data_IF_347385525282
#
_entry.id   IF_347385525282
#
_cell.length_a   1.000
_cell.length_b   1.000
_cell.length_c   1.000
_cell.angle_alpha   90.00
_cell.angle_beta   90.00
_cell.angle_gamma   90.00
#
_symmetry.space_group_name_H-M   'P 1'
#
loop_
_entity.id
_entity.type
_entity.pdbx_description
1 polymer ?
#
# COMPACT_ATOMS: atom_id res chain seq x y z
N UNK A 1 -20.36 -1.76 2.73
CA UNK A 1 -19.76 -0.62 2.87
C UNK A 1 -18.05 -1.21 3.03
N UNK A 2 -17.62 -1.68 3.56
CA UNK A 2 -15.92 -1.47 3.34
C UNK A 2 -15.10 -1.86 2.42
N UNK A 3 -16.15 -2.77 1.55
CA UNK A 3 -15.66 -3.15 0.31
C UNK A 3 -15.73 -1.66 -0.89
N UNK A 4 -16.76 -1.17 -0.39
CA UNK A 4 -17.03 0.03 -1.23
C UNK A 4 -16.56 1.17 -1.26
N UNK A 5 -16.24 1.37 -0.28
CA UNK A 5 -14.96 2.33 0.55
C UNK A 5 -13.78 2.46 -0.20
N UNK A 6 -13.38 1.12 -0.34
CA UNK A 6 -12.09 0.67 -0.93
C UNK A 6 -11.86 0.77 -2.44
N UNK A 7 -12.94 0.20 -3.18
CA UNK A 7 -13.14 0.78 -4.34
C UNK A 7 -13.27 2.30 -4.57
N UNK A 8 -13.87 3.08 -3.77
CA UNK A 8 -13.64 4.77 -4.47
C UNK A 8 -12.50 5.59 -3.71
N UNK A 9 -12.20 4.59 -2.82
CA UNK A 9 -10.26 4.70 -2.89
C UNK A 9 -9.37 4.55 -3.59
N UNK A 10 -9.80 3.01 -4.31
CA UNK A 10 -8.88 2.81 -5.46
C UNK A 10 -8.66 3.58 -6.33
N UNK A 11 -10.15 4.52 -7.06
CA UNK A 11 -10.28 5.42 -7.79
C UNK A 11 -9.54 6.82 -7.52
N UNK A 12 -9.69 7.25 -6.32
CA UNK A 12 -9.01 8.35 -5.77
C UNK A 12 -7.26 7.94 -5.97
N UNK A 13 -7.03 7.03 -5.95
CA UNK A 13 -5.62 6.53 -5.91
C UNK A 13 -5.37 6.67 -7.54
N UNK A 14 -5.60 6.07 -8.06
CA UNK A 14 -5.86 6.39 -10.12
C UNK A 14 -5.90 7.75 -10.39
N UNK A 15 -7.25 8.73 -10.11
CA UNK A 15 -7.46 9.49 -10.65
C UNK A 15 -6.47 11.11 -10.12
N UNK A 16 -6.61 10.94 -8.76
CA UNK A 16 -5.83 12.25 -7.69
C UNK A 16 -4.36 11.92 -7.53
N UNK A 17 -3.81 10.48 -7.41
CA UNK A 17 -2.46 10.37 -7.83
C UNK A 17 -2.50 10.35 -8.87
N UNK A 18 -2.40 10.40 -10.03
CA UNK A 18 -2.27 10.73 -11.57
C UNK A 18 -2.27 12.06 -12.17
N UNK A 19 -3.67 12.91 -11.31
CA UNK A 19 -3.56 14.35 -11.23
C UNK A 19 -2.26 14.86 -10.11
N UNK A 20 -1.71 14.40 -9.37
CA UNK A 20 -0.98 14.82 -8.17
C UNK A 20 0.54 14.64 -8.81
N UNK A 21 0.54 13.47 -9.80
CA UNK A 21 1.97 13.36 -10.55
C UNK A 21 2.01 14.51 -11.86
N UNK A 22 0.84 14.79 -12.96
CA UNK A 22 0.49 16.02 -13.46
C UNK A 22 1.29 17.17 -12.84
N UNK A 23 0.79 17.22 -11.68
CA UNK A 23 0.87 18.95 -11.06
C UNK A 23 2.60 18.73 -10.05
N UNK A 24 2.54 17.99 -10.08
CA UNK A 24 3.86 18.02 -9.92
C UNK A 24 5.03 17.89 -10.29
N UNK A 25 5.00 17.26 -12.00
CA UNK A 25 5.76 17.25 -12.92
C UNK A 25 5.61 19.15 -13.27
N UNK A 26 4.32 19.81 -13.22
CA UNK A 26 4.55 21.12 -13.74
C UNK A 26 5.25 21.95 -12.94
N UNK A 27 4.90 21.27 -11.44
CA UNK A 27 5.44 22.72 -10.61
C UNK A 27 7.15 22.43 -9.82
N UNK A 28 7.62 21.06 -10.63
CA UNK A 28 8.96 21.18 -10.07
C UNK A 28 9.32 20.41 -9.32
N UNK A 29 8.76 19.67 -8.91
CA UNK A 29 8.75 18.53 -7.02
C UNK A 29 9.26 17.41 -7.32
N UNK A 30 9.99 17.29 -8.17
CA UNK A 30 10.79 16.08 -8.81
C UNK A 30 12.03 16.31 -9.25
N UNK A 31 13.19 15.35 -8.79
CA UNK A 31 14.65 15.54 -9.20
C UNK A 31 14.52 16.06 -10.58
N UNK A 32 15.68 16.13 -11.20
CA UNK A 32 15.66 16.51 -12.87
C UNK A 32 15.92 15.15 -13.31
N UNK A 33 16.41 13.90 -12.89
CA UNK A 33 16.33 12.72 -13.10
C UNK A 33 15.09 11.97 -13.70
N UNK A 34 13.63 12.71 -12.77
CA UNK A 34 13.01 11.76 -12.48
C UNK A 34 12.00 12.73 -13.84
N UNK A 35 12.29 14.08 -13.59
CA UNK A 35 11.96 14.91 -14.55
C UNK A 35 12.35 14.81 -16.16
N UNK A 36 13.55 13.81 -16.37
CA UNK A 36 13.80 13.28 -17.79
C UNK A 36 12.86 12.23 -17.88
N UNK A 37 12.32 11.31 -17.17
CA UNK A 37 11.67 10.30 -17.62
C UNK A 37 10.22 11.15 -18.32
N UNK A 38 9.73 12.35 -17.92
CA UNK A 38 8.19 12.81 -18.34
C UNK A 38 8.73 13.00 -19.71
N UNK A 39 10.00 13.76 -19.96
CA UNK A 39 10.21 14.77 -21.40
C UNK A 39 10.23 13.60 -22.26
N UNK A 40 10.23 12.88 -22.32
CA UNK A 40 10.52 11.10 -23.23
C UNK A 40 8.95 10.93 -23.59
N UNK A 41 8.54 11.16 -24.97
CA UNK A 41 7.32 11.25 -25.51
C UNK A 41 7.46 9.65 -25.43
N UNK A 42 8.01 8.74 -25.72
CA UNK A 42 8.00 7.23 -25.64
C UNK A 42 6.76 6.84 -24.22
N UNK A 43 6.89 7.79 -23.01
CA UNK A 43 5.96 7.26 -22.44
C UNK A 43 4.46 7.55 -22.30
N UNK A 44 4.63 8.32 -22.83
CA UNK A 44 3.14 8.81 -23.23
C UNK A 44 1.88 8.42 -23.88
N UNK A 45 2.95 7.19 -25.13
CA UNK A 45 2.05 6.57 -26.04
C UNK A 45 1.73 4.95 -25.48
N UNK A 46 2.53 4.59 -24.10
CA UNK A 46 2.06 3.36 -23.60
C UNK A 46 2.76 1.79 -24.30
N UNK A 47 2.85 1.98 -25.63
CA UNK A 47 3.80 1.14 -26.77
C UNK A 47 4.97 1.56 -27.37
N UNK A 48 5.70 0.53 -27.05
CA UNK A 48 7.55 0.77 -27.64
C UNK A 48 6.92 0.24 -29.14
N UNK A 49 7.76 1.42 -29.89
CA UNK A 49 7.96 1.60 -31.22
C UNK A 49 8.13 0.36 -31.99
N UNK A 50 8.24 0.14 -32.95
CA UNK A 50 8.58 -1.13 -34.10
C UNK A 50 9.66 -1.03 -34.19
N UNK A 51 10.15 0.22 -34.18
CA UNK A 51 12.15 0.22 -34.74
C UNK A 51 12.81 -0.03 -33.62
N UNK A 52 12.54 0.40 -32.22
CA UNK A 52 12.96 0.17 -30.97
C UNK A 52 13.54 -0.93 -30.14
N UNK A 53 14.57 -1.24 -29.73
CA UNK A 53 15.02 -2.58 -28.98
C UNK A 53 14.25 -2.56 -28.06
N UNK A 54 13.26 -3.62 -28.16
CA UNK A 54 12.77 -4.27 -27.24
C UNK A 54 13.27 -5.13 -25.67
N UNK A 55 13.23 -4.56 -24.53
CA UNK A 55 13.73 -4.88 -22.87
C UNK A 55 13.41 -6.46 -22.93
N UNK A 56 14.22 -7.42 -22.69
CA UNK A 56 13.83 -8.48 -22.35
C UNK A 56 12.81 -8.53 -21.39
N UNK A 57 11.79 -8.88 -20.91
CA UNK A 57 10.63 -9.33 -19.87
C UNK A 57 11.03 -10.04 -19.03
N UNK A 58 12.01 -10.88 -19.07
CA UNK A 58 12.35 -11.68 -17.87
C UNK A 58 13.81 -12.72 -18.41
N UNK A 59 14.31 -13.23 -17.02
CA UNK A 59 14.99 -14.50 -17.48
C UNK A 59 14.60 -15.74 -16.84
N UNK A 60 14.66 -16.68 -18.69
CA UNK A 60 14.75 -18.09 -17.81
C UNK A 60 15.56 -18.71 -17.17
N UNK A 61 15.13 -18.54 -15.99
CA UNK A 61 15.81 -19.18 -14.53
C UNK A 61 15.94 -20.88 -14.73
N UNK A 62 15.11 -21.38 -15.26
CA UNK A 62 14.88 -22.98 -15.21
C UNK A 62 14.52 -23.78 -16.79
N UNK A 63 15.58 -24.83 -17.11
CA UNK A 63 15.40 -25.24 -17.93
C UNK A 63 14.24 -25.58 -18.59
N UNK A 64 13.62 -25.39 -19.22
CA UNK A 64 11.94 -25.75 -19.84
C UNK A 64 11.45 -27.37 -19.93
N UNK A 65 12.58 -27.83 -20.54
CA UNK A 65 12.67 -29.21 -20.18
C UNK A 65 12.28 -29.74 -18.65
N UNK A 66 12.51 -29.32 -17.79
CA UNK A 66 12.23 -29.87 -16.53
C UNK A 66 10.79 -28.85 -16.01
N UNK A 67 11.08 -27.86 -16.13
CA UNK A 67 9.84 -26.91 -15.70
C UNK A 67 9.87 -25.79 -16.02
N UNK A 68 8.84 -25.09 -16.38
CA UNK A 68 8.62 -23.49 -17.55
C UNK A 68 9.10 -22.75 -16.04
N UNK A 69 9.48 -21.35 -16.79
CA UNK A 69 10.37 -20.83 -15.93
C UNK A 69 9.00 -19.90 -14.63
N UNK A 70 8.27 -19.57 -15.83
CA UNK A 70 7.26 -18.69 -15.25
C UNK A 70 6.02 -19.43 -14.14
N UNK A 71 6.08 -20.46 -14.35
CA UNK A 71 5.65 -22.06 -14.00
C UNK A 71 6.51 -22.03 -12.30
N UNK A 72 7.43 -22.08 -12.16
CA UNK A 72 8.63 -22.11 -10.69
C UNK A 72 7.97 -20.89 -10.59
N UNK A 73 8.17 -19.39 -10.84
CA UNK A 73 8.02 -18.45 -9.73
C UNK A 73 6.63 -18.30 -9.47
N UNK A 74 5.84 -18.46 -10.46
CA UNK A 74 4.24 -18.83 -9.67
C UNK A 74 4.03 -19.65 -8.69
N UNK A 75 4.60 -21.17 -8.90
CA UNK A 75 4.91 -21.68 -7.53
C UNK A 75 5.60 -21.33 -6.36
N UNK A 76 6.53 -20.78 -6.62
CA UNK A 76 6.90 -20.09 -5.37
C UNK A 76 6.19 -19.07 -4.63
N UNK A 77 6.09 -17.84 -5.58
CA UNK A 77 4.59 -17.25 -5.32
C UNK A 77 3.37 -17.85 -4.18
N UNK A 78 3.03 -18.60 -4.76
CA UNK A 78 1.58 -19.96 -4.09
C UNK A 78 2.22 -20.10 -2.75
N UNK A 79 3.09 -21.10 -2.83
CA UNK A 79 3.75 -21.48 -1.89
C UNK A 79 4.16 -20.60 -0.79
N UNK A 80 4.21 -19.43 -1.13
CA UNK A 80 5.14 -18.12 -0.20
C UNK A 80 3.63 -17.45 0.60
N UNK A 81 2.88 -17.78 -0.44
CA UNK A 81 1.41 -17.44 0.27
C UNK A 81 0.52 -18.30 1.26
N UNK A 82 0.67 -19.82 1.12
CA UNK A 82 0.49 -20.87 1.37
C UNK A 82 0.88 -20.80 3.03
N UNK A 83 2.51 -20.64 3.22
CA UNK A 83 3.22 -20.45 4.33
C UNK A 83 2.54 -19.65 5.21
N UNK A 84 2.25 -18.16 4.69
CA UNK A 84 1.49 -17.06 5.19
C UNK A 84 0.09 -17.64 5.97
N UNK A 85 -0.57 -17.80 4.91
CA UNK A 85 -1.88 -18.60 5.77
C UNK A 85 -1.84 -19.99 7.05
N UNK A 86 -0.63 -20.16 6.60
CA UNK A 86 -0.86 -21.85 7.83
C UNK A 86 0.06 -20.21 8.85
N UNK A 87 0.76 -19.82 8.71
CA UNK A 87 1.26 -18.94 9.91
C UNK A 87 0.26 -18.17 10.33
N UNK A 88 -0.31 -17.74 9.80
CA UNK A 88 -1.49 -16.55 10.27
C UNK A 88 -2.65 -17.59 11.18
N UNK A 89 -2.44 -19.10 10.29
CA UNK A 89 -3.89 -19.92 11.44
C UNK A 89 -3.22 -20.17 12.73
N UNK A 90 -1.83 -20.63 12.65
CA UNK A 90 -1.12 -21.21 13.61
C UNK A 90 -0.93 -20.07 14.17
N UNK A 91 -0.80 -18.67 14.84
CA UNK A 91 -0.60 -17.41 15.52
C UNK A 91 -2.12 -17.26 15.64
N UNK A 92 -3.15 -17.28 15.23
CA UNK A 92 -4.82 -17.07 15.18
C UNK A 92 -5.14 -18.28 16.39
N UNK A 93 -4.54 -19.20 16.17
CA UNK A 93 -5.07 -20.84 17.22
C UNK A 93 -4.28 -20.35 18.44
N UNK A 94 -3.00 -19.94 18.80
CA UNK A 94 -2.22 -19.16 19.32
C UNK A 94 -3.02 -18.33 20.41
N UNK A 95 -3.80 -17.23 19.67
CA UNK A 95 -4.24 -16.10 20.09
C UNK A 95 -5.39 -16.37 20.90
N UNK A 96 -5.58 -17.78 20.57
CA UNK A 96 -7.68 -17.76 20.62
C UNK A 96 -7.32 -18.34 22.36
N UNK A 97 -5.75 -18.84 22.84
CA UNK A 97 -5.72 -19.01 24.05
C UNK A 97 -5.85 -17.77 25.52
N UNK A 98 -5.86 -16.45 24.83
CA UNK A 98 -5.63 -15.19 25.28
C UNK A 98 -7.29 -14.79 25.71
N UNK A 99 -8.48 -15.46 25.51
CA UNK A 99 -9.53 -15.40 25.79
C UNK A 99 -10.64 -14.49 24.49
N UNK A 100 -11.37 -14.13 24.67
CA UNK A 100 -12.31 -13.32 23.94
C UNK A 100 -11.49 -12.38 23.00
N UNK A 101 -10.70 -11.15 23.72
CA UNK A 101 -9.89 -10.01 22.98
C UNK A 101 -8.75 -11.13 22.20
N UNK A 102 -8.42 -12.23 22.38
CA UNK A 102 -7.40 -12.55 21.76
C UNK A 102 -8.28 -13.42 20.18
N UNK A 103 -9.22 -13.86 20.71
CA UNK A 103 -10.25 -14.17 19.38
C UNK A 103 -10.65 -12.95 18.13
N UNK A 104 -10.76 -11.69 19.00
CA UNK A 104 -11.27 -10.63 18.30
C UNK A 104 -9.94 -10.10 17.26
N UNK A 105 -8.83 -10.47 17.68
CA UNK A 105 -7.92 -9.71 17.14
C UNK A 105 -7.34 -11.03 15.98
N UNK A 106 -7.44 -11.93 16.53
CA UNK A 106 -6.87 -13.41 15.08
C UNK A 106 -7.87 -12.97 14.27
N UNK A 107 -9.44 -12.71 14.75
CA UNK A 107 -10.41 -12.24 13.11
C UNK A 107 -9.80 -11.28 12.52
N UNK A 108 -9.54 -9.99 13.25
CA UNK A 108 -9.18 -9.15 12.29
C UNK A 108 -7.83 -8.92 11.90
N UNK A 109 -6.75 -10.00 12.21
CA UNK A 109 -5.23 -10.22 11.87
C UNK A 109 -6.18 -10.56 9.98
N UNK A 110 -6.89 -11.35 10.19
CA UNK A 110 -7.47 -11.90 8.45
C UNK A 110 -7.71 -10.80 8.02
N UNK A 111 -8.24 -9.95 8.37
CA UNK A 111 -8.39 -8.18 7.04
C UNK A 111 -7.22 -8.00 7.57
N UNK A 112 -6.17 -7.70 7.49
CA UNK A 112 -4.56 -7.24 7.36
C UNK A 112 -3.62 -8.52 6.84
N UNK A 113 -4.29 -9.63 6.49
CA UNK A 113 -3.15 -10.68 5.89
C UNK A 113 -2.06 -10.48 5.19
N UNK A 114 -2.09 -9.50 4.27
CA UNK A 114 -0.97 -8.61 3.06
C UNK A 114 0.53 -8.54 4.43
N UNK A 115 0.31 -7.43 5.41
CA UNK A 115 1.26 -8.03 6.47
C UNK A 115 2.35 -9.09 6.91
N UNK A 116 1.56 -9.88 6.89
CA UNK A 116 2.16 -11.51 7.36
C UNK A 116 2.59 -11.87 6.16
N UNK A 117 1.98 -11.72 5.03
CA UNK A 117 2.44 -12.74 3.47
C UNK A 117 3.48 -11.53 3.06
N UNK A 118 3.60 -10.02 3.51
CA UNK A 118 4.54 -9.66 3.13
C UNK A 118 5.98 -9.82 4.06
N UNK A 119 5.74 -10.21 5.55
CA UNK A 119 7.12 -10.70 6.30
C UNK A 119 6.80 -12.02 6.08
N UNK A 120 6.42 -13.18 5.62
CA UNK A 120 6.84 -14.40 5.25
C UNK A 120 7.57 -14.12 3.93
N UNK A 121 7.11 -13.55 3.04
CA UNK A 121 8.55 -13.45 1.77
C UNK A 121 9.40 -12.67 1.98
N UNK A 122 9.44 -12.16 2.83
CA UNK A 122 10.81 -11.55 3.63
C UNK A 122 12.12 -12.26 4.08
N UNK A 123 10.88 -13.44 4.99
CA UNK A 123 11.81 -14.46 5.68
C UNK A 123 11.93 -16.02 4.24
N UNK A 124 11.51 -15.97 3.52
CA UNK A 124 11.85 -16.72 2.49
C UNK A 124 12.74 -16.28 1.31
N UNK A 125 12.84 -15.00 1.02
CA UNK A 125 13.82 -14.11 0.14
C UNK A 125 15.13 -14.43 1.30
N UNK A 126 15.06 -14.16 2.81
CA UNK A 126 16.48 -14.00 3.54
C UNK A 126 17.28 -15.95 3.21
N UNK A 127 15.82 -16.94 3.53
CA UNK A 127 16.48 -18.01 3.69
C UNK A 127 16.99 -18.35 2.08
N UNK A 128 16.33 -18.10 0.65
CA UNK A 128 17.41 -18.24 -0.54
C UNK A 128 18.36 -17.10 -0.47
N UNK A 129 18.68 -16.14 0.37
CA UNK A 129 19.75 -15.64 0.41
C UNK A 129 20.98 -16.66 0.97
N UNK A 130 20.61 -17.19 2.38
CA UNK A 130 21.44 -18.03 3.02
C UNK A 130 22.18 -18.93 2.55
N UNK A 131 20.63 -19.51 1.64
CA UNK A 131 21.22 -20.98 1.17
C UNK A 131 22.12 -20.74 -0.62
N UNK A 132 22.07 -19.02 -0.68
CA UNK A 132 22.78 -19.13 -2.19
C UNK A 132 21.99 -19.29 -3.10
N UNK A 133 20.75 -19.46 -2.93
CA UNK A 133 19.97 -19.94 -4.06
C UNK A 133 18.81 -18.69 -4.91
N UNK A 134 19.04 -17.34 -4.19
CA UNK A 134 18.17 -16.46 -4.53
C UNK A 134 18.57 -16.29 -6.49
N UNK A 135 19.26 -16.67 -7.09
CA UNK A 135 19.78 -16.57 -8.23
C UNK A 135 18.23 -17.48 -9.25
N UNK A 136 17.75 -18.74 -8.75
CA UNK A 136 16.79 -18.93 -9.14
C UNK A 136 15.17 -18.28 -9.31
N UNK A 137 15.50 -17.43 -8.86
CA UNK A 137 14.36 -16.10 -8.91
C UNK A 137 14.50 -14.88 -9.91
N UNK A 138 13.95 -14.53 -10.82
CA UNK A 138 13.79 -13.48 -11.91
C UNK A 138 13.07 -12.55 -11.17
N UNK A 139 14.18 -11.33 -10.91
CA UNK A 139 13.21 -9.81 -10.39
C UNK A 139 11.82 -9.32 -11.44
N UNK A 140 12.35 -9.49 -12.35
CA UNK A 140 11.29 -9.05 -13.30
C UNK A 140 10.12 -9.98 -13.59
N UNK A 141 10.70 -11.35 -14.00
CA UNK A 141 9.02 -12.39 -14.08
C UNK A 141 8.46 -12.42 -12.59
N UNK A 142 9.05 -12.13 -11.43
CA UNK A 142 8.45 -11.75 -10.09
C UNK A 142 7.57 -10.22 -10.44
N UNK A 143 8.09 -9.40 -11.05
CA UNK A 143 7.07 -7.88 -11.04
C UNK A 143 6.25 -7.87 -12.20
N UNK A 144 6.28 -8.87 -12.51
CA UNK A 144 5.31 -9.24 -13.90
C UNK A 144 4.37 -9.88 -13.58
N UNK A 145 4.13 -11.05 -13.00
CA UNK A 145 2.92 -11.67 -11.99
C UNK A 145 2.51 -10.75 -10.86
N UNK A 146 3.20 -9.99 -10.18
CA UNK A 146 2.83 -9.18 -9.43
C UNK A 146 1.94 -8.05 -10.25
N UNK A 147 2.62 -7.13 -10.67
CA UNK A 147 1.62 -6.83 -11.96
C UNK A 147 0.38 -7.16 -12.46
N UNK A 148 0.47 -8.53 -12.80
CA UNK A 148 -1.52 -9.44 -13.20
C UNK A 148 -2.27 -9.47 -12.22
N UNK A 149 -1.09 -9.71 -10.64
CA UNK A 149 -1.97 -10.17 -9.41
C UNK A 149 -2.60 -8.74 -8.93
N UNK A 150 -2.29 -7.54 -9.50
CA UNK A 150 -2.57 -5.98 -9.10
C UNK A 150 -3.68 -5.89 -9.76
N UNK A 151 -3.65 -6.51 -11.29
CA UNK A 151 -5.08 -6.38 -12.07
C UNK A 151 -6.31 -7.30 -12.09
N UNK A 152 -5.85 -8.43 -11.30
CA UNK A 152 -6.88 -9.30 -11.09
C UNK A 152 -7.48 -9.13 -9.88
N UNK A 153 -6.91 -8.14 -9.08
CA UNK A 153 -7.46 -7.95 -7.57
C UNK A 153 -8.44 -6.90 -7.91
N UNK A 154 -8.09 -5.56 -8.56
CA UNK A 154 -8.65 -4.52 -9.25
C UNK A 154 -10.30 -4.56 -9.64
N UNK A 155 -10.02 -5.54 -10.57
CA UNK A 155 -11.21 -6.10 -11.19
C UNK A 155 -12.48 -7.07 -10.11
N UNK A 156 -11.67 -7.81 -9.64
CA UNK A 156 -12.73 -8.48 -8.19
C UNK A 156 -12.75 -7.55 -7.47
N UNK A 157 -11.86 -6.30 -6.87
CA UNK A 157 -12.33 -5.23 -6.34
C UNK A 157 -13.66 -4.61 -6.78
N UNK A 158 -13.08 -4.29 -7.57
CA UNK A 158 -14.85 -3.53 -8.62
C UNK A 158 -16.15 -4.33 -8.41
N UNK A 159 -15.47 -5.83 -9.49
CA UNK A 159 -17.44 -6.79 -9.21
C UNK A 159 -17.53 -7.10 -7.90
N UNK A 160 -16.44 -6.92 -6.47
CA UNK A 160 -17.09 -7.46 -5.57
C UNK A 160 -18.22 -6.02 -5.03
N UNK A 161 -18.25 -4.65 -5.43
CA UNK A 161 -19.58 -3.77 -5.05
C UNK A 161 -20.82 -4.49 -5.12
N UNK A 162 -21.13 -4.54 -3.95
CA UNK A 162 -22.89 -4.19 -3.93
C UNK A 162 -23.78 -3.48 -4.63
N UNK A 163 -23.78 -3.11 -5.82
CA UNK A 163 -25.11 -1.99 -6.10
C UNK A 163 -26.19 -1.29 -5.47
N UNK A 164 -26.79 -2.46 -4.04
CA UNK A 164 -27.84 -2.47 -3.39
C UNK A 164 -27.08 -1.50 -2.29
N UNK A 165 -26.58 -1.47 -1.95
CA UNK A 165 -25.43 -1.34 -0.94
C UNK A 165 -25.42 0.38 -0.78
N UNK A 166 -24.73 0.61 -2.69
CA UNK A 166 -24.50 1.94 -2.92
C UNK A 166 -25.55 2.55 -2.84
N UNK A 167 -26.79 2.44 -3.94
CA UNK A 167 -27.83 2.88 -3.64
C UNK A 167 -28.87 3.42 -2.64
N UNK A 168 -28.22 2.76 -1.42
CA UNK A 168 -29.20 3.02 -0.13
C UNK A 168 -28.20 3.63 0.70
N UNK A 169 -26.63 4.12 0.50
CA UNK A 169 -26.06 4.89 0.93
C UNK A 169 -25.05 6.00 0.51
N UNK A 170 -25.56 6.05 -0.59
CA UNK A 170 -24.66 6.95 -1.97
C UNK A 170 -24.07 8.36 -1.49
N UNK A 171 -25.21 9.01 -0.36
CA UNK A 171 -24.91 10.31 -0.51
C UNK A 171 -23.89 10.09 1.22
N UNK A 172 -24.23 9.07 1.97
CA UNK A 172 -22.71 9.07 2.80
C UNK A 172 -21.63 8.67 2.03
N UNK A 173 -21.10 7.62 1.76
CA UNK A 173 -20.46 7.43 0.81
C UNK A 173 -19.55 8.51 0.71
N UNK A 174 -20.22 9.23 -0.99
CA UNK A 174 -19.84 10.31 -1.54
C UNK A 174 -19.10 11.42 -0.43
N UNK A 175 -19.91 12.05 0.35
CA UNK A 175 -19.47 12.39 1.52
C UNK A 175 -18.39 12.29 2.03
N UNK A 176 -18.21 11.36 2.79
CA UNK A 176 -16.81 10.42 3.56
C UNK A 176 -15.90 9.98 2.67
N UNK A 177 -16.31 9.69 1.84
CA UNK A 177 -15.03 9.20 1.14
C UNK A 177 -14.40 10.49 -0.36
N UNK A 178 -15.06 11.58 -0.22
CA UNK A 178 -14.66 13.24 -0.74
C UNK A 178 -13.37 13.48 0.28
N UNK A 179 -14.48 13.92 1.45
CA UNK A 179 -13.81 14.66 2.40
C UNK A 179 -12.80 13.67 2.94
N UNK A 180 -12.51 12.34 2.84
CA UNK A 180 -11.20 11.75 3.25
C UNK A 180 -10.45 11.69 1.48
N UNK A 181 -10.12 11.63 1.00
CA UNK A 181 -9.78 12.10 -0.66
C UNK A 181 -8.86 13.25 -0.30
N UNK A 182 -10.01 14.24 -0.26
CA UNK A 182 -9.53 15.78 -0.26
C UNK A 182 -8.17 15.93 0.83
N UNK A 183 -8.77 15.67 2.17
CA UNK A 183 -7.91 15.37 3.19
C UNK A 183 -6.36 14.72 2.79
N UNK A 184 -6.49 13.48 2.42
CA UNK A 184 -5.69 13.15 1.95
C UNK A 184 -4.52 13.26 1.08
N UNK A 185 -5.02 13.98 -0.09
CA UNK A 185 -4.50 14.97 -1.52
C UNK A 185 -3.78 15.67 -1.03
N UNK A 186 -4.08 16.62 0.37
CA UNK A 186 -3.54 17.84 1.05
C UNK A 186 -2.71 17.72 1.56
N UNK A 187 -2.86 16.92 2.80
CA UNK A 187 -1.96 16.22 4.14
C UNK A 187 -1.25 15.43 3.43
N UNK A 188 -1.27 14.43 2.43
CA UNK A 188 -0.13 13.31 2.35
C UNK A 188 1.14 14.51 1.66
N UNK A 189 1.08 14.98 0.47
CA UNK A 189 2.18 15.72 -0.02
C UNK A 189 2.90 17.15 0.41
N UNK A 190 1.94 17.62 1.61
CA UNK A 190 2.60 18.75 2.47
C UNK A 190 3.67 17.61 3.83
N UNK A 191 2.89 17.00 4.19
CA UNK A 191 3.74 15.45 5.39
C UNK A 191 5.16 15.11 4.57
N UNK A 192 5.14 14.30 3.76
CA UNK A 192 5.90 14.08 3.03
C UNK A 192 7.30 14.61 2.34
N UNK A 193 6.79 15.82 1.89
CA UNK A 193 7.72 16.96 1.62
C UNK A 193 8.65 17.33 2.89
N UNK A 194 8.11 17.46 4.14
CA UNK A 194 8.25 18.09 5.09
C UNK A 194 9.31 16.91 5.82
N UNK A 195 9.05 15.18 5.75
CA UNK A 195 9.53 14.64 6.33
C UNK A 195 10.63 13.97 6.00
N UNK A 196 10.68 13.43 4.69
CA UNK A 196 11.84 12.79 3.69
C UNK A 196 12.94 14.01 3.62
N UNK A 197 13.79 13.60 2.97
CA UNK A 197 15.09 14.19 2.81
C UNK A 197 15.23 13.49 1.18
N UNK A 198 15.25 11.99 1.22
CA UNK A 198 15.61 11.25 0.00
C UNK A 198 14.11 10.97 -0.97
N UNK A 199 14.29 10.62 -2.51
CA UNK A 199 13.12 10.27 -3.02
C UNK A 199 11.66 10.31 -2.35
N UNK A 200 11.75 11.94 -2.01
CA UNK A 200 10.46 12.68 -1.50
C UNK A 200 9.37 12.50 -2.05
N UNK A 201 9.23 12.63 -3.41
CA UNK A 201 8.01 12.61 -4.61
C UNK A 201 7.52 11.17 -4.50
N UNK A 202 8.44 9.86 -4.85
CA UNK A 202 8.76 8.66 -4.92
C UNK A 202 7.88 8.01 -3.49
N UNK A 203 8.67 8.80 -2.69
CA UNK A 203 7.80 8.28 -0.92
C UNK A 203 6.83 8.53 -1.25
N UNK A 204 6.30 10.12 -1.29
CA UNK A 204 5.09 10.44 -1.21
C UNK A 204 3.89 9.60 -2.24
N UNK A 205 4.42 9.54 -3.19
CA UNK A 205 3.53 8.51 -4.08
C UNK A 205 3.02 6.91 -3.15
N UNK A 206 3.84 6.69 -3.07
CA UNK A 206 3.51 5.05 -2.68
C UNK A 206 2.79 5.66 -1.39
N UNK A 207 2.74 6.39 0.22
CA UNK A 207 1.73 6.70 0.95
C UNK A 207 0.54 7.09 0.23
N UNK A 208 0.61 7.92 -0.27
CA UNK A 208 -0.53 8.17 -1.11
C UNK A 208 -1.34 6.87 -1.29
N UNK A 209 -1.09 6.23 -2.44
CA UNK A 209 -1.65 4.93 -2.77
C UNK A 209 -1.72 4.75 -2.08
N UNK A 210 -0.79 4.31 -0.69
CA UNK A 210 -0.93 2.84 0.76
C UNK A 210 -2.72 3.69 1.34
N UNK A 211 -2.63 5.39 1.39
CA UNK A 211 -3.52 5.67 2.10
C UNK A 211 -4.81 5.67 1.50
N UNK A 212 -4.95 5.77 0.11
CA UNK A 212 -5.94 6.32 -0.61
C UNK A 212 -6.64 4.45 -0.97
N UNK A 213 -5.81 3.37 -1.25
CA UNK A 213 -5.94 2.31 -1.18
C UNK A 213 -5.58 1.14 -0.65
N UNK A 214 -4.64 0.26 -1.57
CA UNK A 214 -3.57 -0.72 -0.36
C UNK A 214 -2.47 -0.68 -0.95
N UNK A 215 -1.49 -1.62 -0.63
CA UNK A 215 0.17 -1.37 -0.70
C UNK A 215 -0.29 -1.58 -2.44
N UNK A 216 -0.85 -2.55 -3.01
CA UNK A 216 -0.52 -2.36 -4.34
C UNK A 216 -0.44 -1.17 -5.06
N UNK A 217 -1.40 -0.35 -4.86
CA UNK A 217 -2.01 1.25 -5.61
C UNK A 217 -1.05 2.07 -5.06
N UNK A 218 -0.40 2.11 -4.27
CA UNK A 218 0.88 2.35 -3.85
C UNK A 218 1.95 1.96 -4.67
N UNK A 219 2.04 0.69 -5.09
CA UNK A 219 2.97 -0.42 -5.34
C UNK A 219 3.08 0.40 -7.33
N UNK A 220 1.38 0.23 -7.88
CA UNK A 220 0.90 0.91 -9.08
C UNK A 220 1.39 2.24 -9.17
N UNK A 221 1.20 3.48 -8.36
CA UNK A 221 1.60 4.65 -8.46
C UNK A 221 3.00 4.63 -8.44
N UNK A 222 3.57 3.97 -7.76
CA UNK A 222 5.38 4.59 -7.75
C UNK A 222 5.72 4.01 -9.18
N UNK A 223 5.22 2.87 -9.49
CA UNK A 223 6.28 2.34 -10.62
C UNK A 223 5.74 2.85 -11.66
N UNK A 224 4.77 4.41 -12.25
CA UNK A 224 4.80 5.62 -13.20
C UNK A 224 5.96 5.76 -13.08
N UNK A 225 7.10 6.04 -12.01
CA UNK A 225 8.35 7.05 -11.28
C UNK A 225 9.61 6.32 -11.51
N UNK A 226 8.96 4.97 -11.01
CA UNK A 226 10.61 3.84 -11.11
C UNK A 226 9.59 2.09 -11.46
N UNK A 227 9.58 2.33 -12.40
CA UNK A 227 9.54 1.05 -13.94
C UNK A 227 9.66 0.05 -13.32
N UNK A 228 11.09 -0.26 -12.67
CA UNK A 228 11.86 -1.71 -12.14
C UNK A 228 12.12 -1.48 -10.64
N UNK A 229 11.19 -0.82 -9.68
CA UNK A 229 11.81 -0.43 -8.07
C UNK A 229 13.22 -0.36 -7.88
N UNK A 230 14.38 0.47 -8.42
CA UNK A 230 15.35 0.33 -8.45
C UNK A 230 15.41 1.21 -6.97
N UNK A 231 15.01 2.60 -6.48
CA UNK A 231 14.95 3.28 -5.40
C UNK A 231 14.28 1.99 -4.52
N UNK A 232 14.83 2.53 -3.10
CA UNK A 232 14.71 1.76 -2.04
C UNK A 232 13.19 2.24 -1.27
N UNK A 233 12.41 2.65 -1.75
CA UNK A 233 10.73 3.12 -1.66
C UNK A 233 10.01 2.25 -0.98
N UNK A 234 9.98 1.28 -2.02
CA UNK A 234 9.67 -0.07 -2.06
C UNK A 234 9.82 -0.81 -0.62
N UNK A 235 11.02 -1.40 -0.77
CA UNK A 235 11.47 -2.53 0.37
C UNK A 235 11.65 -1.53 1.60
N UNK A 236 11.25 -0.31 1.71
CA UNK A 236 11.82 0.76 3.04
C UNK A 236 9.61 0.62 3.39
N UNK A 237 9.13 0.91 2.29
CA UNK A 237 7.73 0.62 3.42
C UNK A 237 7.33 -0.60 3.43
N UNK A 238 7.78 -1.65 2.96
CA UNK A 238 7.22 -2.74 3.20
C UNK A 238 8.28 -3.41 4.68
N UNK A 239 8.88 -2.74 5.21
CA UNK A 239 9.69 -3.07 6.28
C UNK A 239 8.90 -1.99 7.42
N UNK A 240 8.72 -0.63 6.80
CA UNK A 240 8.13 0.35 7.71
C UNK A 240 6.49 0.13 7.89
N UNK A 241 5.89 -0.79 7.13
CA UNK A 241 4.70 -1.57 7.02
C UNK A 241 4.03 -2.59 8.43
N UNK A 242 5.59 -3.32 8.75
CA UNK A 242 5.41 -4.05 9.36
C UNK A 242 5.71 -3.76 10.87
N UNK A 243 6.37 -2.63 10.61
CA UNK A 243 7.18 -1.70 12.31
C UNK A 243 5.42 -0.83 12.77
N UNK A 244 4.99 -0.48 11.69
CA UNK A 244 3.72 0.19 11.67
C UNK A 244 2.32 -0.41 12.48
N UNK A 245 2.05 -1.92 11.76
CA UNK A 245 1.15 -2.69 12.52
C UNK A 245 1.49 -3.24 13.70
N UNK A 246 2.89 -3.32 14.42
CA UNK A 246 2.48 -3.42 15.80
C UNK A 246 2.51 -2.17 16.18
N UNK A 247 2.56 -0.95 15.98
CA UNK A 247 1.79 0.73 16.24
C UNK A 247 0.68 0.44 16.54
N UNK A 248 -0.09 0.00 15.28
CA UNK A 248 -1.62 0.14 15.47
C UNK A 248 -2.35 -1.41 16.17
N UNK A 249 -1.69 -2.30 16.86
CA UNK A 249 -2.45 -3.56 17.59
C UNK A 249 -3.74 -2.56 18.22
N UNK A 250 -2.87 -1.19 19.19
CA UNK A 250 -4.40 -0.81 20.10
C UNK A 250 -6.00 -0.30 18.93
N UNK A 251 -5.51 0.35 18.09
CA UNK A 251 -6.28 1.00 17.26
C UNK A 251 -7.08 -0.37 16.32
N UNK A 252 -6.40 -1.72 16.05
CA UNK A 252 -6.93 -2.87 15.53
C UNK A 252 -8.07 -3.26 16.53
N UNK A 253 -7.72 -3.33 17.98
CA UNK A 253 -8.64 -3.64 18.97
C UNK A 253 -9.57 -3.16 18.95
N UNK A 254 -9.69 -1.99 18.93
CA UNK A 254 -10.93 -0.43 19.21
C UNK A 254 -11.65 -0.68 17.81
N UNK A 255 -11.60 -1.20 16.74
CA UNK A 255 -11.81 -1.00 15.33
C UNK A 255 -13.43 -1.43 14.99
N UNK A 256 -13.45 -2.19 16.23
CA UNK A 256 -14.73 -2.68 16.08
C UNK A 256 -16.17 -2.15 17.39
N UNK A 257 -15.48 -1.32 17.92
CA UNK A 257 -16.23 -0.40 18.74
C UNK A 257 -17.44 0.21 18.71
N UNK A 258 -17.57 0.90 17.79
CA UNK A 258 -18.28 1.88 17.53
C UNK A 258 -19.75 1.10 16.73
N UNK A 259 -18.93 -0.25 16.02
CA UNK A 259 -20.61 -1.24 15.79
C UNK A 259 -21.18 -1.91 17.03
N UNK A 260 -19.98 -2.16 17.89
CA UNK A 260 -20.38 -2.35 19.30
C UNK A 260 -21.58 -2.00 19.95
N UNK A 261 -21.34 -0.32 19.83
CA UNK A 261 -22.14 0.75 20.43
C UNK A 261 -23.70 0.54 19.93
N UNK A 262 -23.29 0.53 18.70
CA UNK A 262 -24.56 0.22 17.20
C UNK A 262 -25.67 -0.70 17.84
N UNK A 263 -25.12 -2.12 18.23
CA UNK A 263 -25.43 -3.34 18.31
C UNK A 263 -26.10 -3.57 20.20
N UNK A 264 -25.48 -3.01 21.12
CA UNK A 264 -25.41 -3.13 22.39
C UNK A 264 -26.46 -1.60 22.93
N UNK A 265 -26.43 -0.47 22.25
CA UNK A 265 -27.23 0.58 22.59
C UNK A 265 -26.43 1.24 23.67
N UNK A 266 -24.91 0.72 23.76
CA UNK A 266 -23.73 1.24 25.10
C UNK A 266 -23.43 2.87 23.99
N UNK A 267 -23.56 3.37 24.17
CA UNK A 267 -22.60 4.73 23.35
C UNK A 267 -21.09 5.09 24.09
N UNK A 268 -20.89 4.27 24.90
CA UNK A 268 -19.37 4.37 25.51
C UNK A 268 -18.66 3.54 24.75
N UNK A 269 -19.16 2.47 24.17
CA UNK A 269 -17.71 2.01 23.07
C UNK A 269 -17.81 3.43 22.12
N UNK A 270 -18.28 3.84 21.62
CA UNK A 270 -18.29 5.01 20.59
C UNK A 270 -17.12 6.26 21.14
N UNK A 271 -17.52 6.27 22.32
CA UNK A 271 -16.52 7.73 23.12
C UNK A 271 -14.70 7.35 23.33
N UNK A 272 -14.96 5.73 23.77
CA UNK A 272 -13.35 4.86 23.80
C UNK A 272 -12.91 5.49 22.28
N UNK A 273 -13.69 4.73 21.25
CA UNK A 273 -12.83 4.79 20.18
C UNK A 273 -12.82 5.75 19.66
N UNK A 274 -13.54 7.43 19.88
CA UNK A 274 -13.12 8.16 19.53
C UNK A 274 -12.18 9.00 20.66
N UNK A 275 -11.73 8.29 21.65
CA UNK A 275 -10.70 8.75 22.95
C UNK A 275 -9.50 8.25 22.14
N UNK A 276 -9.40 6.92 21.83
CA UNK A 276 -8.49 6.14 20.71
C UNK A 276 -7.76 6.60 20.16
N UNK A 277 -8.94 7.21 18.52
CA UNK A 277 -8.49 7.90 17.61
C UNK A 277 -8.30 9.19 18.12
N UNK A 278 -8.32 9.85 19.04
CA UNK A 278 -7.77 11.18 19.45
C UNK A 278 -6.43 11.08 19.65
N UNK A 279 -5.79 10.33 20.64
CA UNK A 279 -4.70 9.93 20.91
C UNK A 279 -3.85 9.08 19.99
N UNK A 280 -4.23 8.37 19.02
CA UNK A 280 -3.49 8.20 17.85
C UNK A 280 -3.49 9.64 17.08
N UNK A 281 -3.89 10.39 16.64
CA UNK A 281 -4.04 11.45 16.60
C UNK A 281 -2.90 12.32 16.69
N UNK A 282 -2.74 12.23 18.07
CA UNK A 282 -2.01 13.32 18.99
C UNK A 282 -0.81 12.68 18.87
N UNK A 283 -0.60 11.39 18.76
CA UNK A 283 0.97 10.50 19.06
C UNK A 283 1.26 10.92 17.24
N UNK A 284 0.59 10.73 16.30
CA UNK A 284 1.32 10.71 14.45
C UNK A 284 1.82 12.25 14.74
N UNK A 285 0.94 13.22 15.33
CA UNK A 285 1.12 14.44 14.81
C UNK A 285 2.48 15.08 15.69
N UNK A 286 2.02 14.46 16.82
CA UNK A 286 3.73 14.53 18.14
C UNK A 286 4.67 14.17 17.26
N UNK A 287 5.14 12.86 16.97
CA UNK A 287 5.82 12.01 16.31
C UNK A 287 6.55 12.51 14.80
N UNK A 288 5.85 13.62 14.28
CA UNK A 288 5.70 13.99 12.83
C UNK A 288 6.57 15.29 13.50
N UNK A 289 6.30 16.23 14.29
CA UNK A 289 6.79 17.09 14.48
C UNK A 289 8.16 16.77 14.75
N UNK A 290 8.23 15.80 15.68
CA UNK A 290 9.87 15.15 16.25
C UNK A 290 10.66 14.93 15.35
N UNK A 291 9.71 13.98 14.29
CA UNK A 291 10.74 13.71 13.13
C UNK A 291 10.90 15.02 11.92
N UNK A 292 10.22 15.52 11.58
CA UNK A 292 10.37 16.49 10.75
C UNK A 292 10.95 17.89 11.44
N UNK A 293 11.18 18.08 12.69
CA UNK A 293 11.93 18.92 13.73
C UNK A 293 11.70 20.32 13.02
N UNK A 294 12.81 21.41 12.48
CA UNK A 294 13.13 22.64 12.15
C UNK A 294 11.88 23.09 11.13
N UNK A 295 11.86 21.42 10.38
CA UNK A 295 11.26 21.42 8.60
C UNK A 295 9.85 20.87 8.91
N UNK A 296 9.17 20.95 10.14
CA UNK A 296 7.52 20.94 10.22
C UNK A 296 6.89 21.51 9.72
N UNK A 297 7.07 23.06 10.01
CA UNK A 297 6.17 24.45 9.95
C UNK A 297 7.10 24.98 8.31
N UNK A 298 7.75 24.50 8.00
CA UNK A 298 8.53 25.36 7.08
C UNK A 298 8.16 25.75 5.66
N UNK A 299 7.72 26.84 5.41
CA UNK A 299 6.55 27.15 4.06
C UNK A 299 5.28 26.45 4.56
N UNK A 300 4.77 26.86 5.62
CA UNK A 300 3.73 26.02 5.83
C UNK A 300 1.92 26.34 5.35
N UNK A 301 2.26 27.48 4.29
CA UNK A 301 1.31 27.89 3.18
C UNK A 301 1.57 27.06 1.77
N UNK A 302 2.64 26.56 1.40
CA UNK A 302 2.44 25.71 0.70
C UNK A 302 2.69 23.94 0.54
N UNK A 303 2.30 23.53 -0.30
CA UNK A 303 1.80 22.25 -0.70
C UNK A 303 3.09 21.07 -0.54
N UNK A 304 4.08 21.92 -1.09
CA UNK A 304 5.42 21.39 -1.39
C UNK A 304 6.80 22.08 -1.56
N UNK A 305 7.67 21.72 -0.24
CA UNK A 305 9.28 22.45 -0.54
C UNK A 305 9.56 21.88 -1.47
N UNK A 306 10.49 22.72 -2.61
CA UNK A 306 11.17 22.08 -3.81
C UNK A 306 12.33 21.98 -2.66
N UNK A 307 13.12 20.82 -3.79
CA UNK A 307 14.53 20.25 -3.74
C UNK A 307 14.85 20.88 -3.92
#
# INVERSE_FOLDING_TARGET
MGLTFAAIGYLWACFAGVALIHYGVRRGWMCEETMAIFSNKKLMTGLVSKDEKRVAGGELTTESEAIDSLSFHGAIVAATYFLSYLFLRVLVWGLSFAGNGGRELGNNLWGINFIFSALIAQIVRFILQKTGTQWILDDKTLSRIAGFSVDYMVVSAIAAISLVFVSAFWIQIVVISTLGGIATTLSVPWMASRMFKDYRFERMLMIYGCSTGTLSTGLALLRILDPEYRSPVASDYMVSAGLTFLLAIPFILGINLPAKAGQTGNWTYFWIMVGISFAYLLFTLIAYILLARKRAWEQGRSMWIKP
#
